data_IF_060441042507
#
_entry.id   IF_060441042507
#
_cell.length_a   1.000
_cell.length_b   1.000
_cell.length_c   1.000
_cell.angle_alpha   90.00
_cell.angle_beta   90.00
_cell.angle_gamma   90.00
#
_symmetry.space_group_name_H-M   'P 1'
#
loop_
_entity.id
_entity.type
_entity.pdbx_description
1 polymer ?
#
# COMPACT_ATOMS: atom_id res chain seq x y z
N UNK A 1 -19.95 2.06 -9.99
CA UNK A 1 -19.58 1.98 -8.72
C UNK A 1 -19.66 1.36 -7.75
N UNK A 2 -19.20 -0.33 -8.31
CA UNK A 2 -19.12 -1.15 -7.42
C UNK A 2 -18.48 -0.51 -6.28
N UNK A 3 -19.05 0.30 -4.56
CA UNK A 3 -18.25 -0.47 -4.01
C UNK A 3 -18.45 -2.03 -3.03
N UNK A 4 -17.92 -2.97 -4.02
CA UNK A 4 -18.57 -4.28 -4.08
C UNK A 4 -17.87 -4.87 -3.45
N UNK A 5 -16.79 -4.63 -2.90
CA UNK A 5 -15.80 -5.76 -2.06
C UNK A 5 -15.42 -5.45 -0.78
N UNK A 6 -15.44 -4.63 -0.45
CA UNK A 6 -14.95 -3.80 0.75
C UNK A 6 -15.62 -4.54 2.29
N UNK A 7 -14.80 -5.63 2.78
CA UNK A 7 -16.13 -6.27 4.16
C UNK A 7 -14.64 -6.26 4.87
N UNK A 8 -15.02 -6.22 6.43
CA UNK A 8 -14.11 -6.50 7.72
C UNK A 8 -14.96 -7.97 8.17
N UNK A 9 -13.99 -8.48 8.27
CA UNK A 9 -14.63 -9.23 9.06
C UNK A 9 -14.39 -9.62 10.13
N UNK A 10 -15.46 -9.45 11.04
CA UNK A 10 -15.54 -9.31 12.85
C UNK A 10 -15.36 -10.16 13.43
N UNK A 11 -14.54 -11.87 13.01
CA UNK A 11 -14.25 -12.93 14.15
C UNK A 11 -15.82 -13.35 13.63
N UNK A 12 -16.84 -13.36 13.91
CA UNK A 12 -18.01 -14.18 13.41
C UNK A 12 -18.13 -14.89 12.32
N UNK A 13 -18.48 -16.07 12.26
CA UNK A 13 -19.13 -16.82 11.37
C UNK A 13 -17.81 -17.76 10.93
N UNK A 14 -17.97 -18.07 9.46
CA UNK A 14 -16.92 -19.24 8.89
C UNK A 14 -15.74 -18.09 8.33
N UNK A 15 -14.74 -19.00 9.29
CA UNK A 15 -13.53 -18.29 8.92
C UNK A 15 -12.99 -17.61 7.93
N UNK A 16 -12.72 -16.46 7.45
CA UNK A 16 -12.41 -15.46 5.91
C UNK A 16 -11.35 -16.53 4.98
N UNK A 17 -10.78 -17.06 5.89
CA UNK A 17 -9.59 -18.49 4.48
C UNK A 17 -10.35 -19.54 4.15
N UNK A 18 -11.30 -19.99 5.10
CA UNK A 18 -12.45 -20.97 4.28
C UNK A 18 -13.27 -19.99 3.78
N UNK A 19 -13.87 -18.90 3.64
CA UNK A 19 -14.61 -18.71 2.82
C UNK A 19 -13.67 -17.95 1.51
N UNK A 20 -13.06 -17.61 1.47
CA UNK A 20 -11.96 -17.29 0.58
C UNK A 20 -11.49 -18.54 -0.25
N UNK A 21 -11.31 -19.38 0.44
CA UNK A 21 -11.12 -20.56 -0.50
C UNK A 21 -12.52 -21.63 -0.96
N UNK A 22 -13.74 -21.16 -0.70
CA UNK A 22 -14.85 -21.23 -0.87
C UNK A 22 -14.85 -20.87 -2.20
N UNK A 23 -14.62 -19.33 -2.06
CA UNK A 23 -14.80 -18.34 -3.43
C UNK A 23 -14.15 -18.97 -4.73
N UNK A 24 -12.69 -19.17 -4.27
CA UNK A 24 -11.60 -19.31 -5.29
C UNK A 24 -12.23 -21.11 -6.04
N UNK A 25 -12.59 -21.90 -5.32
CA UNK A 25 -13.05 -23.22 -5.54
C UNK A 25 -14.05 -22.75 -6.67
N UNK A 26 -15.19 -22.16 -6.52
CA UNK A 26 -16.58 -21.99 -7.31
C UNK A 26 -16.29 -21.09 -7.91
N UNK A 27 -15.33 -20.49 -8.47
CA UNK A 27 -14.63 -19.77 -9.60
C UNK A 27 -13.88 -20.41 -10.38
N UNK A 28 -13.01 -21.33 -9.99
CA UNK A 28 -12.03 -21.94 -10.84
C UNK A 28 -12.18 -22.21 -12.01
N UNK A 29 -13.17 -22.32 -12.83
CA UNK A 29 -13.07 -22.25 -14.36
C UNK A 29 -12.88 -21.05 -14.80
N UNK A 30 -13.40 -19.71 -14.44
CA UNK A 30 -13.49 -18.43 -14.60
C UNK A 30 -11.48 -17.85 -14.15
N UNK A 31 -10.91 -18.37 -12.69
CA UNK A 31 -9.47 -18.00 -12.90
C UNK A 31 -8.99 -18.97 -13.64
N UNK A 32 -9.14 -20.18 -14.54
CA UNK A 32 -8.16 -21.09 -14.70
C UNK A 32 -8.54 -20.24 -16.46
N UNK A 33 -9.28 -19.63 -16.79
CA UNK A 33 -9.77 -18.62 -18.30
C UNK A 33 -8.53 -17.72 -18.16
N UNK A 34 -8.93 -16.87 -16.90
CA UNK A 34 -8.18 -14.94 -16.90
C UNK A 34 -6.51 -15.88 -16.88
N UNK A 35 -6.04 -16.64 -16.59
CA UNK A 35 -4.69 -17.11 -16.43
C UNK A 35 -4.16 -17.47 -17.78
N UNK A 36 -5.34 -18.07 -18.56
CA UNK A 36 -5.21 -17.90 -20.18
C UNK A 36 -4.73 -17.00 -20.65
N UNK A 37 -5.26 -15.89 -20.47
CA UNK A 37 -5.66 -14.63 -20.40
C UNK A 37 -4.33 -13.61 -20.30
N UNK A 38 -3.96 -14.10 -19.22
CA UNK A 38 -2.58 -13.17 -18.93
C UNK A 38 -1.42 -13.67 -18.93
N UNK A 39 -1.25 -15.33 -19.78
CA UNK A 39 -0.34 -15.94 -20.18
C UNK A 39 0.79 -14.76 -21.54
N UNK A 40 0.24 -14.47 -22.58
CA UNK A 40 0.58 -13.05 -23.16
C UNK A 40 0.80 -11.99 -22.54
N UNK A 41 0.31 -11.46 -21.66
CA UNK A 41 0.70 -10.16 -21.10
C UNK A 41 2.01 -10.34 -20.59
N UNK A 42 1.97 -11.59 -19.65
CA UNK A 42 3.28 -11.87 -18.68
C UNK A 42 4.38 -11.49 -19.58
N UNK A 43 3.96 -12.35 -21.20
CA UNK A 43 5.07 -12.66 -22.14
C UNK A 43 6.01 -11.63 -22.88
N UNK A 44 4.77 -10.30 -23.21
CA UNK A 44 5.49 -9.14 -23.87
C UNK A 44 6.42 -8.83 -22.55
N UNK A 45 5.28 -8.47 -21.57
CA UNK A 45 6.46 -7.94 -20.39
C UNK A 45 7.80 -8.68 -20.26
N UNK A 46 8.00 -9.64 -20.24
CA UNK A 46 9.71 -10.44 -20.41
C UNK A 46 10.36 -10.27 -21.68
N UNK A 47 9.51 -9.99 -22.31
CA UNK A 47 10.10 -9.65 -23.85
C UNK A 47 10.96 -8.27 -23.63
N UNK A 48 9.68 -7.35 -23.39
CA UNK A 48 10.45 -6.09 -23.30
C UNK A 48 11.12 -5.70 -22.19
N UNK A 49 11.45 -6.42 -21.20
CA UNK A 49 12.58 -6.13 -20.07
C UNK A 49 13.62 -6.63 -20.88
N UNK A 50 13.71 -8.20 -21.54
CA UNK A 50 15.07 -8.01 -22.09
C UNK A 50 15.61 -7.28 -23.45
N UNK A 51 14.69 -6.62 -24.01
CA UNK A 51 14.87 -5.90 -25.03
C UNK A 51 15.62 -4.39 -24.45
N UNK A 52 15.58 -4.30 -23.35
CA UNK A 52 15.83 -2.91 -22.75
C UNK A 52 16.63 -3.59 -21.58
N UNK A 53 17.76 -5.08 -21.60
CA UNK A 53 18.36 -5.74 -21.16
C UNK A 53 18.54 -5.38 -19.70
N UNK A 54 16.84 -5.27 -18.77
CA UNK A 54 16.32 -5.40 -17.74
C UNK A 54 16.81 -7.29 -17.32
N UNK A 55 17.21 -7.20 -16.17
CA UNK A 55 16.95 -8.46 -15.41
C UNK A 55 15.66 -8.82 -14.65
N UNK A 56 14.89 -9.35 -14.77
CA UNK A 56 13.29 -9.51 -13.93
C UNK A 56 13.55 -10.72 -13.09
N UNK A 57 14.20 -10.60 -11.50
CA UNK A 57 14.32 -12.20 -10.80
C UNK A 57 13.68 -11.76 -9.37
N UNK A 58 12.02 -12.01 -9.54
CA UNK A 58 11.01 -11.43 -8.55
C UNK A 58 11.23 -12.46 -7.34
N UNK A 59 12.19 -13.77 -7.67
CA UNK A 59 12.33 -14.81 -6.34
C UNK A 59 13.82 -14.03 -5.41
N UNK A 60 14.49 -13.60 -6.23
CA UNK A 60 16.01 -12.54 -5.62
C UNK A 60 15.30 -11.18 -5.02
N UNK A 61 14.78 -10.54 -5.05
CA UNK A 61 14.28 -9.70 -4.40
C UNK A 61 13.14 -9.71 -3.83
N UNK A 62 12.33 -10.81 -3.62
CA UNK A 62 11.23 -10.99 -2.55
C UNK A 62 12.00 -11.69 -1.56
N UNK A 63 13.36 -12.48 -1.75
CA UNK A 63 14.12 -13.39 -0.74
C UNK A 63 14.86 -11.78 -0.25
N UNK A 64 15.73 -10.89 -0.75
CA UNK A 64 16.27 -10.11 0.14
C UNK A 64 15.57 -8.91 0.94
N UNK A 65 14.46 -9.01 0.35
CA UNK A 65 13.08 -7.96 1.25
C UNK A 65 12.70 -8.98 2.65
N UNK A 66 12.10 -10.12 2.16
CA UNK A 66 12.20 -10.83 3.33
C UNK A 66 13.54 -11.23 4.47
N UNK A 67 14.84 -11.13 3.75
CA UNK A 67 15.83 -11.41 4.94
C UNK A 67 15.91 -9.44 5.96
N UNK A 68 14.84 -8.65 5.55
CA UNK A 68 15.24 -7.26 5.95
C UNK A 68 13.96 -6.55 6.35
N UNK A 69 12.93 -7.50 6.94
CA UNK A 69 11.73 -7.00 7.05
C UNK A 69 11.72 -6.13 8.30
N UNK A 70 12.65 -6.73 9.82
CA UNK A 70 12.66 -5.49 10.34
C UNK A 70 13.15 -4.83 10.33
N UNK A 71 14.23 -4.43 9.88
CA UNK A 71 14.98 -3.22 9.54
C UNK A 71 13.96 -2.53 8.57
N UNK A 72 13.09 -2.75 7.80
CA UNK A 72 11.95 -1.87 6.91
C UNK A 72 10.91 -1.29 7.91
N UNK A 73 10.73 -1.44 9.12
CA UNK A 73 10.24 -0.96 10.02
C UNK A 73 10.58 0.29 10.40
N UNK A 74 12.13 0.60 10.07
CA UNK A 74 12.29 1.72 10.74
C UNK A 74 13.10 2.90 9.65
N UNK A 75 11.74 3.97 10.06
CA UNK A 75 11.92 5.40 9.07
C UNK A 75 13.44 5.51 8.43
N UNK A 76 14.49 5.24 9.02
CA UNK A 76 15.49 5.63 8.43
C UNK A 76 16.14 5.03 7.07
N UNK A 77 15.02 3.32 7.43
CA UNK A 77 16.12 2.50 6.45
C UNK A 77 15.48 2.67 5.15
N UNK A 78 13.85 3.32 4.94
CA UNK A 78 12.80 3.78 4.49
C UNK A 78 13.16 4.66 3.77
N UNK A 79 14.16 5.66 4.34
CA UNK A 79 14.60 6.78 3.57
C UNK A 79 15.78 6.50 2.81
N UNK A 80 16.78 5.86 2.97
CA UNK A 80 17.29 5.27 2.12
C UNK A 80 17.66 4.40 1.49
N UNK A 81 16.19 3.67 1.40
CA UNK A 81 16.06 2.47 0.45
C UNK A 81 14.94 3.57 -0.45
N UNK A 82 14.24 4.64 -0.46
CA UNK A 82 12.86 5.65 -1.42
C UNK A 82 14.66 6.38 -2.28
N UNK A 83 15.50 6.74 -1.33
CA UNK A 83 16.32 7.76 -1.86
C UNK A 83 17.70 7.06 -3.17
N UNK A 84 17.82 5.59 -2.83
CA UNK A 84 18.60 4.77 -3.49
C UNK A 84 18.14 4.09 -4.85
N UNK A 85 16.57 3.51 -4.71
CA UNK A 85 15.90 2.92 -5.51
C UNK A 85 15.39 4.20 -6.86
N UNK A 86 16.05 5.73 -6.34
CA UNK A 86 16.27 6.68 -7.27
C UNK A 86 17.10 6.91 -8.16
N UNK A 87 18.26 6.84 -6.94
CA UNK A 87 19.38 7.15 -7.34
C UNK A 87 20.59 6.18 -8.22
N UNK A 88 20.43 4.89 -7.73
CA UNK A 88 21.08 3.97 -7.83
C UNK A 88 21.25 3.19 -9.82
N UNK A 89 22.15 3.11 -10.18
CA UNK A 89 22.03 2.33 -11.67
C UNK A 89 21.66 1.12 -11.48
N UNK A 90 21.50 0.40 -10.17
CA UNK A 90 21.12 -0.85 -9.43
C UNK A 90 21.09 -1.31 -8.23
N UNK A 91 19.60 -0.86 -7.65
CA UNK A 91 19.53 -0.96 -6.39
C UNK A 91 20.01 -2.20 -5.63
N UNK A 92 20.68 -2.64 -4.78
CA UNK A 92 21.16 -3.32 -3.78
C UNK A 92 20.83 -3.01 -2.46
N UNK A 93 19.65 -4.47 -2.16
CA UNK A 93 18.65 -4.16 -0.47
C UNK A 93 19.25 -4.62 -0.52
N UNK A 94 20.53 -5.79 -0.15
CA UNK A 94 21.27 -6.70 1.08
C UNK A 94 21.90 -5.12 1.80
N UNK A 95 22.24 -4.54 0.99
CA UNK A 95 23.74 -3.51 1.13
C UNK A 95 22.80 -2.08 1.31
N UNK A 96 21.50 -1.75 1.64
CA UNK A 96 21.15 -0.77 2.58
C UNK A 96 21.50 -0.36 3.64
N UNK A 97 21.88 0.71 3.94
CA UNK A 97 22.60 1.30 5.32
C UNK A 97 21.28 2.11 6.11
N UNK A 98 21.05 2.44 7.61
CA UNK A 98 19.58 3.12 7.33
C UNK A 98 20.54 4.51 8.16
N UNK A 99 19.96 5.69 7.45
CA UNK A 99 20.28 6.98 7.35
C UNK A 99 21.02 7.21 9.42
N UNK A 100 21.98 7.78 9.38
CA UNK A 100 22.46 7.93 11.07
C UNK A 100 21.25 8.32 12.04
N UNK A 101 19.90 9.35 11.24
CA UNK A 101 19.41 9.73 12.31
C UNK A 101 17.68 10.41 11.45
N UNK A 102 16.92 10.50 11.69
CA UNK A 102 15.74 11.17 11.49
C UNK A 102 15.63 12.89 11.40
N UNK A 103 16.65 13.40 10.87
CA UNK A 103 16.45 15.13 11.33
C UNK A 103 15.65 15.86 10.30
N UNK A 104 15.03 16.93 10.99
CA UNK A 104 14.20 17.70 10.10
C UNK A 104 14.05 17.51 8.71
N UNK A 105 15.06 17.67 8.00
CA UNK A 105 15.09 17.59 6.14
C UNK A 105 14.59 16.18 6.08
N UNK A 106 15.50 14.68 6.56
CA UNK A 106 14.25 13.26 5.94
C UNK A 106 13.27 13.42 6.49
N UNK A 107 12.86 13.96 7.55
CA UNK A 107 11.47 13.91 8.16
C UNK A 107 10.77 14.75 7.01
N UNK A 108 11.07 15.74 6.58
CA UNK A 108 9.94 16.51 5.84
C UNK A 108 10.12 15.77 4.25
N UNK A 109 10.82 15.28 3.49
CA UNK A 109 10.95 14.52 2.62
C UNK A 109 10.71 13.42 2.50
N UNK A 110 10.47 12.45 3.46
CA UNK A 110 9.42 11.11 4.02
C UNK A 110 7.91 11.47 4.12
N UNK A 111 7.62 12.75 4.51
CA UNK A 111 6.17 13.52 5.05
C UNK A 111 5.80 13.92 3.10
N UNK A 112 6.65 14.27 2.91
CA UNK A 112 6.02 14.95 1.50
C UNK A 112 5.71 13.56 0.48
N UNK A 113 6.51 12.71 -0.21
CA UNK A 113 6.63 11.49 -0.32
C UNK A 113 4.96 10.51 0.19
N UNK A 114 4.99 10.41 1.51
CA UNK A 114 4.28 9.90 1.79
C UNK A 114 2.66 10.79 1.45
N UNK A 115 2.72 12.00 1.35
CA UNK A 115 1.66 13.00 1.19
C UNK A 115 0.89 12.76 -0.32
N UNK A 116 2.26 12.71 -0.82
CA UNK A 116 2.13 13.00 -2.51
C UNK A 116 1.34 11.81 -3.15
N UNK A 117 1.54 10.54 -2.31
CA UNK A 117 0.81 9.72 -2.64
C UNK A 117 -0.46 8.62 -2.12
N UNK A 118 -0.84 9.71 -0.71
CA UNK A 118 -1.94 9.69 -0.65
C UNK A 118 -2.77 10.91 -1.18
N UNK A 119 -2.43 12.03 -1.61
CA UNK A 119 -3.20 12.79 -2.16
C UNK A 119 -3.46 12.28 -3.49
N UNK A 120 -3.15 11.53 -4.52
CA UNK A 120 -3.78 11.22 -5.73
C UNK A 120 -5.02 10.01 -5.35
N UNK A 121 -4.56 9.48 -4.19
CA UNK A 121 -5.78 8.43 -3.96
C UNK A 121 -7.07 9.09 -3.12
N UNK A 122 -6.55 10.31 -2.36
CA UNK A 122 -7.88 11.21 -1.51
C UNK A 122 -8.21 12.52 -1.97
N UNK A 123 -7.45 12.87 -3.00
CA UNK A 123 -7.64 14.33 -3.56
C UNK A 123 -9.17 13.91 -4.82
N UNK A 124 -10.11 13.02 -4.45
CA UNK A 124 -10.95 13.05 -4.87
C UNK A 124 -11.97 14.12 -5.41
N UNK A 125 -12.21 14.23 -6.55
CA UNK A 125 -13.37 15.31 -7.24
C UNK A 125 -14.65 15.10 -6.57
N UNK A 126 -15.05 13.56 -6.79
CA UNK A 126 -16.41 13.60 -6.02
C UNK A 126 -16.11 12.68 -5.03
N UNK A 127 -16.59 12.84 -3.63
CA UNK A 127 -16.39 12.29 -2.40
C UNK A 127 -16.82 10.87 -2.71
N UNK A 128 -17.80 10.53 -3.20
CA UNK A 128 -18.08 8.84 -3.53
C UNK A 128 -16.87 8.31 -4.20
N UNK A 129 -15.84 8.88 -4.89
CA UNK A 129 -14.74 8.25 -5.63
C UNK A 129 -13.60 8.42 -4.25
N UNK A 130 -13.56 9.06 -2.72
CA UNK A 130 -12.76 8.90 -2.15
C UNK A 130 -12.59 7.49 -1.75
N UNK A 131 -11.10 6.95 -0.87
CA UNK A 131 -11.28 6.00 -0.48
C UNK A 131 -12.45 6.16 0.69
N UNK A 132 -12.86 4.99 1.12
CA UNK A 132 -13.57 4.23 1.74
C UNK A 132 -12.05 3.35 3.36
N UNK A 133 -12.66 3.72 4.98
CA UNK A 133 -12.39 3.06 5.62
C UNK A 133 -13.35 2.56 6.66
N UNK A 134 -13.83 1.29 6.87
CA UNK A 134 -14.48 0.77 7.54
C UNK A 134 -13.77 0.79 9.12
N UNK A 135 -14.96 1.47 9.89
CA UNK A 135 -13.72 1.43 11.22
C UNK A 135 -14.75 0.47 11.86
N UNK A 136 -13.97 -0.26 13.52
CA UNK A 136 -14.77 -1.46 13.93
C UNK A 136 -15.92 -1.56 14.44
N UNK A 137 -16.30 -0.18 14.56
CA UNK A 137 -17.77 -0.22 15.20
C UNK A 137 -18.74 -0.04 14.09
N UNK A 138 -17.93 -0.25 12.73
CA UNK A 138 -19.13 -0.47 11.09
C UNK A 138 -19.38 0.97 10.46
N UNK A 139 -18.98 1.98 10.66
CA UNK A 139 -19.04 3.13 10.21
C UNK A 139 -18.06 2.86 8.92
N UNK A 140 -18.93 3.64 7.45
CA UNK A 140 -18.02 3.67 6.73
C UNK A 140 -17.55 4.75 6.26
N UNK A 141 -16.51 5.25 6.59
CA UNK A 141 -15.36 6.70 7.00
C UNK A 141 -14.73 7.09 5.52
N UNK A 142 -14.81 8.29 5.07
CA UNK A 142 -14.36 8.78 4.09
C UNK A 142 -13.65 10.39 4.49
N UNK A 143 -12.46 10.04 3.65
CA UNK A 143 -11.37 10.48 3.84
C UNK A 143 -11.31 11.44 2.20
N UNK A 144 -11.18 12.96 2.44
CA UNK A 144 -10.96 13.75 1.34
C UNK A 144 -9.62 14.74 1.58
N UNK A 145 -9.06 15.03 0.49
CA UNK A 145 -8.05 16.23 0.96
C UNK A 145 -8.58 17.02 -0.06
N UNK A 146 -8.57 18.35 0.37
CA UNK A 146 -9.27 19.56 -0.32
C UNK A 146 -8.72 20.56 0.56
N UNK A 147 -7.52 21.08 -0.85
CA UNK A 147 -6.31 22.01 -0.57
C UNK A 147 -5.11 21.84 0.50
N UNK A 148 -5.62 22.56 1.77
CA UNK A 148 -4.75 22.12 2.58
C UNK A 148 -4.95 20.94 4.31
N UNK A 149 -6.19 21.37 4.20
CA UNK A 149 -7.25 20.11 4.61
C UNK A 149 -7.49 19.01 4.64
N UNK A 150 -7.33 17.84 5.54
CA UNK A 150 -8.44 16.67 5.44
C UNK A 150 -9.81 16.83 5.75
N UNK A 151 -10.76 16.26 4.93
CA UNK A 151 -12.28 16.38 5.84
C UNK A 151 -12.85 15.12 5.63
N UNK A 152 -13.31 14.42 6.97
CA UNK A 152 -13.59 13.42 7.26
C UNK A 152 -15.37 13.82 7.22
N UNK A 153 -15.84 12.29 6.52
CA UNK A 153 -17.33 12.39 6.43
C UNK A 153 -17.85 10.77 7.06
N UNK A 154 -18.74 10.58 7.00
CA UNK A 154 -19.34 9.25 7.38
C UNK A 154 -20.59 9.07 6.56
N UNK A 155 -20.46 7.66 5.61
CA UNK A 155 -22.04 7.06 4.81
C UNK A 155 -22.96 6.46 5.77
N UNK A 156 -24.24 6.64 5.92
CA UNK A 156 -25.11 6.03 6.23
C UNK A 156 -25.07 4.97 5.19
N UNK A 157 -26.43 4.08 5.92
CA UNK A 157 -26.37 3.20 5.53
C UNK A 157 -27.54 2.97 4.24
N UNK A 158 -28.09 3.81 4.23
CA UNK A 158 -29.17 4.81 2.84
C UNK A 158 -27.91 5.32 1.58
N UNK A 159 -26.94 5.88 1.91
CA UNK A 159 -25.77 6.08 1.29
C UNK A 159 -26.02 7.74 1.27
N UNK A 160 -26.54 8.33 2.76
CA UNK A 160 -26.15 9.55 2.80
C UNK A 160 -24.49 9.97 3.26
N UNK A 161 -24.18 11.05 3.06
CA UNK A 161 -22.91 11.73 3.44
C UNK A 161 -22.69 12.52 4.49
N UNK A 162 -22.03 12.53 6.09
CA UNK A 162 -22.70 13.48 6.66
C UNK A 162 -21.07 14.05 7.11
N UNK A 163 -20.44 15.26 7.01
CA UNK A 163 -19.37 15.73 7.67
C UNK A 163 -19.19 15.76 8.91
N UNK A 164 -18.34 15.06 9.57
CA UNK A 164 -17.68 14.93 11.04
C UNK A 164 -16.78 15.37 11.54
N UNK A 165 -15.70 15.93 10.43
CA UNK A 165 -14.62 16.28 10.97
C UNK A 165 -13.80 17.35 10.02
N UNK A 166 -12.74 18.10 10.30
CA UNK A 166 -11.55 18.25 9.15
C UNK A 166 -10.72 19.06 10.07
N UNK A 167 -9.41 18.38 9.30
CA UNK A 167 -7.60 18.80 9.88
C UNK A 167 -7.40 19.58 9.15
N UNK A 168 -6.36 20.43 9.24
CA UNK A 168 -5.02 20.73 8.33
C UNK A 168 -3.89 19.21 8.23
N UNK A 169 -3.30 19.42 6.78
CA UNK A 169 -2.79 18.64 6.72
C UNK A 169 -1.39 18.44 7.65
N UNK A 170 -0.75 19.33 7.75
CA UNK A 170 0.25 19.61 8.91
C UNK A 170 0.13 19.29 10.07
N UNK A 171 -1.09 19.33 10.65
CA UNK A 171 -1.65 18.06 11.96
C UNK A 171 -1.84 16.87 12.07
N UNK A 172 -1.34 16.34 11.05
CA UNK A 172 -1.10 14.94 10.47
C UNK A 172 0.18 14.54 10.24
N UNK A 173 1.08 14.40 11.61
CA UNK A 173 2.98 13.49 11.20
C UNK A 173 2.29 12.50 11.02
N UNK A 174 3.82 11.81 9.74
CA UNK A 174 4.10 10.77 10.13
C UNK A 174 4.70 10.15 11.20
N UNK A 175 5.19 9.67 11.76
CA UNK A 175 5.55 8.73 12.56
C UNK A 175 6.34 7.31 13.08
N UNK A 176 7.25 7.27 13.23
CA UNK A 176 7.95 6.07 13.53
C UNK A 176 7.70 5.21 14.18
N UNK A 177 7.31 3.57 13.28
CA UNK A 177 6.51 2.91 14.15
C UNK A 177 6.97 2.44 15.29
N UNK A 178 6.71 2.46 16.76
CA UNK A 178 7.21 1.85 17.88
C UNK A 178 6.80 0.75 18.21
N UNK A 179 7.20 -0.20 19.78
CA UNK A 179 6.02 -1.27 20.62
C UNK A 179 5.41 -2.20 19.52
N UNK A 180 3.92 -2.11 19.66
CA UNK A 180 3.49 -3.28 18.81
C UNK A 180 2.93 -2.76 17.53
N UNK A 181 2.77 -1.86 17.81
CA UNK A 181 2.57 -1.19 15.86
C UNK A 181 3.57 -1.48 14.95
N UNK A 182 4.87 -1.49 15.14
CA UNK A 182 5.71 -1.94 14.68
C UNK A 182 6.03 -3.65 13.95
N UNK A 183 5.52 -4.10 15.34
CA UNK A 183 5.67 -5.98 15.27
C UNK A 183 4.39 -5.77 14.33
N UNK A 184 3.78 -5.53 14.13
CA UNK A 184 2.24 -5.58 13.24
C UNK A 184 2.52 -4.97 11.98
N UNK A 185 3.45 -4.11 11.45
CA UNK A 185 3.98 -3.66 9.94
C UNK A 185 4.62 -4.55 9.64
N UNK A 186 6.10 -5.27 10.32
CA UNK A 186 6.88 -6.37 9.70
C UNK A 186 6.07 -7.35 9.68
N UNK A 187 4.88 -7.79 10.74
CA UNK A 187 3.98 -8.88 9.99
C UNK A 187 3.47 -9.11 8.97
N UNK A 188 2.84 -7.67 8.64
CA UNK A 188 1.94 -7.49 7.20
C UNK A 188 3.11 -7.01 6.21
N UNK A 189 4.72 -6.50 6.46
CA UNK A 189 5.45 -6.27 5.32
C UNK A 189 5.72 -7.56 4.69
N UNK A 190 5.74 -8.75 4.99
CA UNK A 190 6.19 -10.40 5.16
C UNK A 190 4.46 -10.46 4.07
N UNK A 191 3.63 -10.14 4.49
CA UNK A 191 2.25 -10.73 3.58
C UNK A 191 2.33 -9.93 2.18
N UNK A 192 2.42 -8.30 2.58
CA UNK A 192 2.99 -7.84 1.29
C UNK A 192 3.91 -7.91 0.55
N UNK A 193 4.84 -8.38 0.58
CA UNK A 193 5.95 -9.03 0.25
C UNK A 193 5.76 -10.10 -1.11
N UNK A 194 4.76 -10.98 -0.37
CA UNK A 194 4.28 -12.22 -0.68
C UNK A 194 3.20 -11.96 -1.43
N UNK A 195 2.68 -10.73 -2.07
CA UNK A 195 1.13 -10.54 -2.68
C UNK A 195 1.91 -10.27 -4.49
N UNK A 196 1.09 -11.05 -4.75
CA UNK A 196 1.14 -11.19 -6.38
C UNK A 196 0.65 -9.60 -7.10
N UNK A 197 -0.75 -9.28 -6.20
CA UNK A 197 -1.06 -8.14 -6.81
C UNK A 197 0.20 -6.59 -6.37
N UNK A 198 0.83 -6.94 -5.62
CA UNK A 198 2.21 -5.69 -5.51
C UNK A 198 2.98 -6.05 -6.26
N UNK A 199 3.58 -7.07 -6.71
CA UNK A 199 4.27 -7.23 -7.65
C UNK A 199 3.91 -6.90 -8.93
N UNK A 200 2.91 -7.47 -9.42
CA UNK A 200 2.06 -6.61 -10.80
C UNK A 200 2.04 -5.02 -11.05
N UNK A 201 1.52 -4.58 -9.66
CA UNK A 201 1.24 -3.65 -9.41
C UNK A 201 3.10 -2.70 -10.01
N UNK A 202 4.54 -3.50 -9.14
CA UNK A 202 5.61 -2.74 -9.49
C UNK A 202 5.55 -3.26 -11.22
N UNK A 203 5.63 -4.28 -11.99
CA UNK A 203 5.36 -4.33 -13.17
C UNK A 203 4.74 -3.44 -14.28
N UNK A 204 3.52 -3.32 -13.72
CA UNK A 204 2.73 -2.07 -14.40
C UNK A 204 3.71 -0.63 -14.30
N UNK A 205 4.24 -0.40 -13.05
CA UNK A 205 5.21 0.84 -13.20
C UNK A 205 6.61 0.77 -13.88
N UNK A 206 6.99 -0.40 -14.36
CA UNK A 206 8.23 -0.40 -14.92
C UNK A 206 8.06 -0.66 -16.45
N UNK A 207 6.53 -1.11 -17.22
CA UNK A 207 6.30 -0.56 -18.55
C UNK A 207 5.44 0.50 -18.48
N UNK A 208 4.87 1.38 -17.44
CA UNK A 208 4.57 2.41 -17.65
C UNK A 208 5.36 3.85 -17.87
N UNK A 209 6.68 3.20 -17.22
CA UNK A 209 8.31 4.15 -17.46
C UNK A 209 9.05 3.76 -18.52
N UNK A 210 8.76 2.99 -19.60
CA UNK A 210 9.01 2.38 -20.23
C UNK A 210 10.30 1.83 -20.55
N UNK A 211 10.60 0.81 -19.40
CA UNK A 211 11.50 -0.29 -18.74
C UNK A 211 13.30 0.82 -18.55
N UNK A 212 13.05 2.16 -17.94
CA UNK A 212 14.10 2.40 -17.85
C UNK A 212 14.56 2.00 -16.66
N UNK A 213 14.07 1.69 -15.09
CA UNK A 213 14.66 1.21 -14.31
C UNK A 213 14.87 -0.26 -13.94
N UNK A 214 15.94 -0.44 -13.13
CA UNK A 214 15.87 -1.84 -12.98
C UNK A 214 14.81 -2.14 -11.88
N UNK A 215 14.92 -3.58 -11.81
CA UNK A 215 13.45 -4.16 -11.42
C UNK A 215 13.78 -3.95 -9.65
N UNK A 216 14.79 -4.02 -9.40
CA UNK A 216 15.43 -3.64 -7.80
C UNK A 216 14.96 -2.29 -7.44
N UNK A 217 15.12 -1.62 -8.47
CA UNK A 217 14.88 0.11 -8.08
C UNK A 217 13.27 0.25 -8.05
N UNK A 218 12.56 -0.33 -9.01
CA UNK A 218 10.79 -0.04 -8.97
C UNK A 218 10.28 -0.39 -8.02
N UNK A 219 10.90 -1.91 -7.58
CA UNK A 219 10.06 -2.41 -6.35
C UNK A 219 10.73 -2.64 -4.90
N UNK A 220 11.90 -1.23 -4.79
CA UNK A 220 12.13 -0.72 -3.61
C UNK A 220 11.64 0.61 -3.82
N UNK A 221 11.26 1.44 -4.91
CA UNK A 221 9.90 2.32 -4.49
C UNK A 221 9.17 2.47 -4.16
N UNK A 222 8.20 1.43 -5.09
CA UNK A 222 6.99 1.00 -4.66
C UNK A 222 6.64 0.36 -3.24
N UNK A 223 7.67 -0.53 -2.90
CA UNK A 223 7.84 -1.05 -1.00
C UNK A 223 7.88 0.59 -0.24
N UNK A 224 8.40 1.27 -0.81
CA UNK A 224 9.22 2.29 0.33
C UNK A 224 8.01 3.29 0.25
N UNK A 225 7.33 3.21 -0.84
CA UNK A 225 6.37 4.39 -0.96
C UNK A 225 4.90 3.51 -0.39
N UNK A 226 4.52 2.85 -0.89
CA UNK A 226 3.23 1.79 0.13
C UNK A 226 3.51 2.05 1.52
N UNK A 227 4.86 1.71 1.97
CA UNK A 227 4.92 1.60 3.66
C UNK A 227 4.58 3.36 4.47
N UNK A 228 5.12 4.14 3.27
CA UNK A 228 4.64 5.89 3.21
C UNK A 228 3.54 5.80 3.36
N UNK A 229 2.69 5.46 2.15
CA UNK A 229 1.59 5.95 2.24
C UNK A 229 0.53 5.06 3.88
N UNK A 230 0.55 3.72 4.05
CA UNK A 230 0.49 2.80 5.26
C UNK A 230 0.51 3.79 6.38
N UNK A 231 1.60 4.06 6.51
CA UNK A 231 2.21 4.68 7.84
C UNK A 231 1.47 6.61 8.13
N UNK A 232 1.39 7.17 6.89
CA UNK A 232 -0.03 8.35 6.73
C UNK A 232 -0.85 8.12 7.18
N UNK A 233 -1.55 7.08 6.73
CA UNK A 233 -2.73 6.60 6.84
C UNK A 233 -2.91 6.15 8.58
N UNK A 234 -2.16 5.46 8.88
CA UNK A 234 -2.26 5.68 10.93
C UNK A 234 -2.29 6.74 11.04
N UNK A 235 -1.30 7.51 10.89
CA UNK A 235 -1.14 8.55 11.51
C UNK A 235 -2.48 9.79 11.74
N UNK A 236 -3.07 9.34 9.78
CA UNK A 236 -4.09 9.87 10.19
C UNK A 236 -5.71 9.50 10.77
N UNK A 237 -5.23 8.38 10.83
CA UNK A 237 -6.47 7.52 11.50
C UNK A 237 -6.41 8.30 12.98
N UNK A 238 -5.10 8.02 13.74
CA UNK A 238 -4.70 8.27 15.09
C UNK A 238 -5.26 10.16 15.14
N UNK A 239 -5.16 11.00 14.50
CA UNK A 239 -5.59 12.20 14.72
C UNK A 239 -7.52 12.49 14.65
N UNK A 240 -8.18 11.54 13.88
CA UNK A 240 -9.40 11.82 14.29
C UNK A 240 -10.27 10.97 14.84
N UNK A 241 -9.08 9.69 15.10
CA UNK A 241 -9.64 8.33 15.82
C UNK A 241 -8.65 8.53 17.12
N UNK A 242 -8.55 9.43 18.34
CA UNK A 242 -7.49 9.45 19.73
C UNK A 242 -8.30 8.34 20.81
N UNK A 243 -7.15 7.79 20.66
CA UNK A 243 -7.29 6.53 21.89
C UNK A 243 -6.92 4.95 21.61
N UNK A 244 -6.76 4.84 20.04
CA UNK A 244 -6.84 3.34 19.71
C UNK A 244 -5.36 2.98 20.12
N UNK A 245 -5.38 1.80 20.83
CA UNK A 245 -4.29 0.73 21.51
C UNK A 245 -3.43 1.26 20.50
N UNK A 246 -1.60 0.78 21.57
CA UNK A 246 -0.75 0.41 20.28
C UNK A 246 -0.90 -1.29 19.83
N UNK A 247 -0.31 -1.39 18.41
CA UNK A 247 -0.75 -2.27 17.81
C UNK A 247 -2.42 -2.36 16.84
N UNK A 248 -3.08 -1.61 17.72
CA UNK A 248 -4.53 -0.90 16.93
C UNK A 248 -4.67 -0.56 15.69
N UNK A 249 -3.87 0.66 15.89
CA UNK A 249 -3.48 1.85 15.20
C UNK A 249 -2.89 1.23 13.73
N UNK A 250 -1.65 0.58 14.14
CA UNK A 250 -1.23 -0.33 12.67
C UNK A 250 -1.91 -0.91 12.14
N UNK A 251 -3.05 -1.68 12.18
CA UNK A 251 -4.00 -2.35 12.22
C UNK A 251 -4.87 -1.81 11.29
N UNK A 252 -5.66 -1.05 11.59
CA UNK A 252 -6.48 -0.62 11.39
C UNK A 252 -5.95 0.84 10.10
N UNK A 253 -4.78 1.02 10.02
CA UNK A 253 -4.19 1.77 9.11
C UNK A 253 -4.04 1.00 7.60
N UNK A 254 -3.76 -0.61 7.94
CA UNK A 254 -3.30 -1.53 7.07
C UNK A 254 -4.75 -2.16 6.57
N UNK A 255 -5.88 -1.77 7.26
CA UNK A 255 -7.37 -2.30 6.97
C UNK A 255 -7.39 -1.48 5.52
N UNK A 256 -7.52 0.84 6.11
CA UNK A 256 -7.89 1.86 5.22
C UNK A 256 -6.71 1.90 3.70
N UNK A 257 -5.41 1.19 3.80
CA UNK A 257 -4.58 0.89 2.90
C UNK A 257 -4.78 -0.12 2.22
N UNK A 258 -5.23 -1.15 2.23
CA UNK A 258 -5.37 -2.37 1.86
C UNK A 258 -7.10 -2.56 0.86
N UNK A 259 -8.20 -1.22 1.84
CA UNK A 259 -9.12 -1.15 1.10
C UNK A 259 -9.35 0.03 -0.18
N UNK A 260 -8.21 0.73 -0.21
CA UNK A 260 -7.86 1.66 -1.45
C UNK A 260 -7.38 0.40 -2.28
N UNK A 261 -5.97 -0.39 -2.35
CA UNK A 261 -5.32 -0.72 -3.24
C UNK A 261 -6.06 -1.99 -4.12
N UNK A 262 -7.51 -2.48 -3.10
CA UNK A 262 -7.93 -3.41 -3.67
C UNK A 262 -8.82 -2.71 -5.14
N UNK A 263 -8.68 -1.61 -5.32
CA UNK A 263 -9.30 -0.83 -6.48
C UNK A 263 -7.87 -0.40 -7.59
N UNK A 264 -6.74 -0.69 -6.89
CA UNK A 264 -5.43 -0.66 -8.05
C UNK A 264 -5.67 -1.63 -9.64
N UNK A 265 -4.79 -0.51 -10.56
CA UNK A 265 -5.58 -1.18 -11.75
C UNK A 265 -5.12 -2.42 -12.15
N UNK A 266 -4.18 -3.30 -11.52
CA UNK A 266 -3.60 -4.16 -11.74
C UNK A 266 -4.18 -5.20 -11.49
N UNK A 267 -4.99 -5.30 -10.50
CA UNK A 267 -5.59 -6.74 -10.17
C UNK A 267 -6.42 -7.38 -11.02
N UNK A 268 -5.77 -8.63 -11.47
CA UNK A 268 -6.17 -9.53 -12.33
C UNK A 268 -5.21 -9.25 -13.85
N UNK A 269 -4.20 -8.18 -13.75
CA UNK A 269 -3.16 -7.83 -14.94
C UNK A 269 -2.27 -8.87 -15.01
N UNK A 270 -1.61 -9.39 -13.94
CA UNK A 270 -0.13 -10.26 -13.80
C UNK A 270 -0.68 -10.82 -12.00
N UNK A 271 -1.98 -11.88 -12.64
CA UNK A 271 -1.82 -12.89 -12.12
C UNK A 271 -1.08 -14.39 -12.46
#
# INVERSE_FOLDING_TARGET
LDLSCRGVWLDQGEDAMTEGLRMVQEKETEIRRTLKESVPVYREFALNCQEAGLEVDVSKVRSQVSARLDELTDLRLIATLLEESVEEDELSIPGLEAKPALDARTMSELSRSALEMVTDSMAADELFQAPVYCAPDGSWNLFRVLGQKVEWHVMGVEGDVTKKGELPIKEIRLQQPEGRDRQVLRDYLKILNDRDSFMGYAFYLMDDYDYEDPWPNVYGGVLSTSILDLLWRTSLLAAFFPGMKDGERMREGIIFYDMDRLDAPTLGAFI
#
